data_IF_051977245987
#
_entry.id   IF_051977245987
#
_cell.length_a   1.000
_cell.length_b   1.000
_cell.length_c   1.000
_cell.angle_alpha   90.00
_cell.angle_beta   90.00
_cell.angle_gamma   90.00
#
_symmetry.space_group_name_H-M   'P 1'
#
loop_
_entity.id
_entity.type
_entity.pdbx_description
1 polymer ?
#
# COMPACT_ATOMS: atom_id res chain seq x y z
N UNK A 1 13.77 14.42 3.72
CA UNK A 1 13.70 13.23 2.42
C UNK A 1 12.90 12.38 3.38
N UNK A 2 11.33 11.88 3.43
CA UNK A 2 11.05 10.66 4.07
C UNK A 2 11.65 8.91 3.81
N UNK A 3 12.40 8.60 4.13
CA UNK A 3 13.23 7.54 2.97
C UNK A 3 12.87 5.96 3.25
N UNK A 4 12.14 5.69 2.42
CA UNK A 4 10.93 4.14 2.22
C UNK A 4 12.08 3.33 2.08
N UNK A 5 12.32 2.44 2.76
CA UNK A 5 13.35 1.26 2.25
C UNK A 5 12.58 -0.11 2.22
N UNK A 6 12.28 -0.41 0.83
CA UNK A 6 11.55 -2.00 0.74
C UNK A 6 12.06 -3.30 0.09
N UNK A 7 12.30 -4.20 0.99
CA UNK A 7 13.03 -5.28 0.88
C UNK A 7 11.62 -6.27 0.32
N UNK A 8 11.97 -7.40 -0.82
CA UNK A 8 11.32 -8.57 -0.65
C UNK A 8 12.12 -9.50 -0.46
N UNK A 9 10.81 -9.66 0.78
CA UNK A 9 11.52 -11.22 1.58
C UNK A 9 11.10 -12.46 0.76
N UNK A 10 9.78 -12.91 0.35
CA UNK A 10 9.23 -13.94 -0.88
C UNK A 10 8.80 -13.66 -1.91
N UNK A 11 9.18 -14.25 -2.95
CA UNK A 11 8.82 -14.27 -4.27
C UNK A 11 7.78 -15.20 -4.62
N UNK A 12 6.59 -15.58 -4.72
CA UNK A 12 5.76 -16.54 -5.50
C UNK A 12 4.46 -15.92 -6.29
N UNK A 13 4.60 -16.55 -7.17
CA UNK A 13 4.18 -16.16 -8.77
C UNK A 13 3.35 -15.07 -8.40
N UNK A 14 1.55 -15.51 -7.48
CA UNK A 14 1.10 -14.18 -7.44
C UNK A 14 0.76 -14.03 -5.67
N UNK A 15 1.69 -14.22 -4.91
CA UNK A 15 2.08 -14.23 -3.74
C UNK A 15 3.51 -12.79 -3.50
N UNK A 16 2.91 -12.11 -2.92
CA UNK A 16 4.43 -11.26 -2.11
C UNK A 16 4.34 -10.70 -0.73
N UNK A 17 5.76 -10.84 -0.25
CA UNK A 17 6.09 -10.35 1.02
C UNK A 17 6.98 -9.85 0.81
N UNK A 18 6.60 -8.40 1.40
CA UNK A 18 7.98 -7.22 1.82
C UNK A 18 8.39 -7.21 2.93
N UNK A 19 9.34 -6.81 3.40
CA UNK A 19 9.58 -5.86 4.38
C UNK A 19 9.80 -4.17 4.22
N UNK A 20 9.21 -3.49 4.82
CA UNK A 20 8.78 -2.05 4.04
C UNK A 20 9.44 -1.17 5.97
N UNK A 21 10.62 -0.15 5.68
CA UNK A 21 11.22 0.36 6.81
C UNK A 21 10.83 2.16 6.74
N UNK A 22 10.59 2.22 7.40
CA UNK A 22 10.71 3.93 6.94
C UNK A 22 8.96 4.52 7.07
N UNK A 23 8.09 3.30 7.20
CA UNK A 23 6.88 3.43 7.16
C UNK A 23 5.92 3.43 8.04
N UNK A 24 4.75 3.80 8.65
CA UNK A 24 4.09 3.81 9.41
C UNK A 24 2.40 3.13 9.10
N UNK A 25 1.29 3.11 10.26
CA UNK A 25 0.31 2.30 9.65
C UNK A 25 -0.76 3.38 8.96
N UNK A 26 -0.56 4.24 8.91
CA UNK A 26 -1.14 5.75 8.12
C UNK A 26 -1.17 5.18 6.27
N UNK A 27 0.27 5.25 6.23
CA UNK A 27 0.10 4.72 5.00
C UNK A 27 -0.37 3.11 4.41
N UNK A 28 0.18 2.65 5.17
CA UNK A 28 0.01 0.85 5.03
C UNK A 28 -1.67 0.33 5.46
N UNK A 29 -2.38 1.75 5.91
CA UNK A 29 -3.91 1.15 6.72
C UNK A 29 -4.36 1.71 5.08
N UNK A 30 -4.18 2.35 4.61
CA UNK A 30 -4.39 3.71 3.39
C UNK A 30 -4.58 2.84 2.06
N UNK A 31 -3.09 1.98 1.91
CA UNK A 31 -2.68 0.67 0.67
C UNK A 31 -3.57 -0.31 1.08
N UNK A 32 -3.49 -0.83 2.35
CA UNK A 32 -4.41 -2.11 2.23
C UNK A 32 -5.96 -1.74 1.49
N UNK A 33 -6.48 -0.65 2.64
CA UNK A 33 -7.83 -0.37 2.55
C UNK A 33 -8.10 -0.25 0.65
N UNK A 34 -7.45 0.85 -0.14
CA UNK A 34 -7.27 0.66 -1.57
C UNK A 34 -7.07 -0.69 -2.47
N UNK A 35 -6.27 -1.82 -1.70
CA UNK A 35 -6.11 -3.17 -2.24
C UNK A 35 -7.36 -3.74 -2.06
N UNK A 36 -7.89 -3.75 -1.52
CA UNK A 36 -9.09 -4.66 -1.06
C UNK A 36 -10.65 -4.10 -1.84
N UNK A 37 -10.48 -2.56 -2.63
CA UNK A 37 -11.43 -2.25 -3.26
C UNK A 37 -11.32 -2.90 -4.37
N UNK A 38 -10.39 -4.16 -4.59
CA UNK A 38 -9.53 -5.07 -6.03
C UNK A 38 -10.33 -6.32 -6.02
N UNK A 39 -11.29 -6.65 -7.34
CA UNK A 39 -11.41 -7.97 -7.03
C UNK A 39 -10.55 -8.92 -7.48
N UNK A 40 -9.71 -8.71 -7.71
CA UNK A 40 -8.41 -9.18 -8.32
C UNK A 40 -7.16 -9.41 -6.73
N UNK A 41 -7.56 -8.66 -6.24
CA UNK A 41 -6.96 -9.37 -4.62
C UNK A 41 -7.66 -9.81 -3.89
N UNK A 42 -6.73 -11.04 -3.65
CA UNK A 42 -7.14 -12.08 -2.79
C UNK A 42 -6.86 -11.94 -1.56
N UNK A 43 -6.45 -11.20 -0.54
CA UNK A 43 -5.35 -10.73 0.80
C UNK A 43 -4.67 -9.52 0.14
N UNK A 44 -4.95 -8.47 1.70
CA UNK A 44 -3.73 -7.70 1.25
C UNK A 44 -3.43 -7.27 3.17
N UNK A 45 -2.51 -7.43 3.62
CA UNK A 45 -2.68 -7.25 5.35
C UNK A 45 -0.83 -6.80 5.44
N UNK A 46 -0.68 -6.09 6.56
CA UNK A 46 0.23 -5.78 6.90
C UNK A 46 0.59 -5.77 8.61
N UNK A 47 1.60 -6.18 8.77
CA UNK A 47 2.08 -6.42 10.58
C UNK A 47 3.04 -5.82 10.61
N UNK A 48 2.94 -4.94 11.71
CA UNK A 48 4.22 -4.42 12.32
C UNK A 48 4.78 -5.22 13.39
N UNK A 49 5.96 -5.57 13.31
CA UNK A 49 6.77 -6.55 13.87
C UNK A 49 7.34 -5.71 15.35
N UNK A 50 8.00 -4.70 15.56
CA UNK A 50 7.86 -4.02 16.97
C UNK A 50 8.31 -2.48 16.20
N UNK A 51 7.01 -1.62 17.25
CA UNK A 51 7.16 -0.64 17.47
C UNK A 51 7.93 0.31 17.86
N UNK A 52 9.16 0.18 17.83
CA UNK A 52 10.21 0.41 18.20
C UNK A 52 11.34 0.56 17.12
N UNK A 53 11.40 -0.64 15.79
CA UNK A 53 11.79 -0.39 14.48
C UNK A 53 11.45 0.07 13.67
N UNK A 54 10.06 0.09 13.66
CA UNK A 54 9.13 1.21 12.69
C UNK A 54 9.43 0.18 11.17
N UNK A 55 9.53 -1.44 11.39
CA UNK A 55 9.64 -1.99 10.29
C UNK A 55 8.07 -2.83 9.92
N UNK A 56 7.95 -2.82 8.89
CA UNK A 56 6.69 -3.41 8.63
C UNK A 56 6.82 -4.92 7.65
N UNK A 57 6.02 -5.37 8.19
CA UNK A 57 6.09 -6.73 6.98
C UNK A 57 4.39 -6.63 6.34
N UNK A 58 4.84 -6.89 4.85
CA UNK A 58 3.84 -6.58 4.40
C UNK A 58 3.25 -8.00 3.20
N UNK A 59 1.93 -8.01 3.25
CA UNK A 59 1.56 -9.30 2.66
C UNK A 59 0.38 -8.97 1.54
N UNK A 60 0.56 -9.46 0.32
CA UNK A 60 -0.26 -9.48 -1.00
C UNK A 60 -0.69 -10.59 -1.48
N UNK A 61 -1.33 -11.20 -1.95
CA UNK A 61 -1.87 -12.09 -2.48
C UNK A 61 -3.06 -11.79 -3.33
N UNK A 62 -2.74 -12.60 -5.02
CA UNK A 62 -3.19 -12.07 -5.80
C UNK A 62 -4.18 -12.86 -7.09
N UNK A 63 -5.54 -13.37 -7.21
CA UNK A 63 -5.84 -13.74 -8.67
C UNK A 63 -5.20 -13.77 -9.49
N UNK A 64 -5.40 -13.05 -10.39
CA UNK A 64 -5.30 -13.11 -11.85
C UNK A 64 -4.04 -11.54 -12.36
N UNK A 65 -3.99 -10.90 -11.46
CA UNK A 65 -2.54 -10.24 -12.12
C UNK A 65 -1.32 -10.27 -10.84
N UNK A 66 0.11 -10.00 -11.46
CA UNK A 66 0.88 -9.26 -10.94
C UNK A 66 0.75 -8.77 -9.19
N UNK A 67 1.13 -8.98 -8.20
CA UNK A 67 1.03 -8.28 -7.08
C UNK A 67 1.74 -6.98 -7.09
N UNK A 68 2.61 -6.66 -7.56
CA UNK A 68 3.18 -5.47 -8.38
C UNK A 68 2.09 -4.50 -8.95
N UNK A 69 1.61 -5.08 -10.00
CA UNK A 69 0.72 -4.39 -10.65
C UNK A 69 -0.68 -4.45 -9.69
N UNK A 70 -1.22 -4.78 -9.09
CA UNK A 70 -1.98 -4.84 -7.85
C UNK A 70 -1.77 -3.46 -7.16
N UNK A 71 -0.52 -3.68 -7.00
CA UNK A 71 -0.21 -2.48 -5.97
C UNK A 71 0.26 -1.00 -6.64
N UNK A 72 0.84 -1.20 -7.67
CA UNK A 72 0.34 0.34 -8.85
C UNK A 72 -0.61 0.43 -9.01
N UNK A 73 -1.37 -0.36 -9.43
CA UNK A 73 -3.12 0.16 -9.56
C UNK A 73 -3.56 0.94 -8.48
N UNK A 74 -3.43 0.14 -7.29
CA UNK A 74 -4.02 0.89 -5.85
C UNK A 74 -3.34 2.41 -5.83
N UNK A 75 -2.32 2.40 -5.84
CA UNK A 75 -1.11 3.70 -5.50
C UNK A 75 -1.71 4.91 -6.69
N UNK A 76 -1.97 4.15 -8.24
CA UNK A 76 -2.54 5.37 -8.72
C UNK A 76 -4.07 5.60 -8.50
N UNK A 77 -4.58 5.02 -7.97
CA UNK A 77 -6.24 5.15 -7.41
C UNK A 77 -6.58 6.09 -6.27
N UNK A 78 -5.43 6.25 -5.13
CA UNK A 78 -4.61 6.71 -4.10
C UNK A 78 -4.30 8.30 -4.23
N UNK A 79 -3.53 8.37 -5.18
CA UNK A 79 -3.18 9.39 -5.87
C UNK A 79 -4.21 10.66 -6.41
N UNK A 80 -4.95 9.59 -7.00
CA UNK A 80 -5.90 10.19 -7.86
C UNK A 80 -7.19 10.98 -7.08
N UNK A 81 -7.66 10.18 -5.93
CA UNK A 81 -8.48 10.18 -4.95
C UNK A 81 -7.69 11.74 -3.66
N UNK A 82 -6.02 11.68 -3.90
CA UNK A 82 -5.86 12.67 -2.79
C UNK A 82 -5.67 14.34 -3.91
N UNK A 83 -5.80 13.75 -4.87
CA UNK A 83 -5.77 15.46 -6.23
C UNK A 83 -7.13 15.55 -6.33
N UNK A 84 -8.15 14.84 -6.36
CA UNK A 84 -9.62 15.62 -6.16
C UNK A 84 -10.13 15.94 -4.58
N UNK A 85 -9.32 15.15 -3.61
CA UNK A 85 -9.69 16.22 -2.41
C UNK A 85 -9.25 17.49 -2.21
N UNK A 86 -7.65 17.37 -2.63
CA UNK A 86 -6.73 19.03 -2.79
C UNK A 86 -7.86 19.96 -3.68
N UNK A 87 -8.48 19.21 -4.65
CA UNK A 87 -8.77 20.31 -5.54
C UNK A 87 -10.37 20.71 -4.78
N UNK A 88 -11.02 19.89 -4.24
CA UNK A 88 -12.27 20.23 -3.97
C UNK A 88 -12.02 21.25 -2.32
N UNK A 89 -10.92 21.14 -1.64
CA UNK A 89 -10.17 21.89 -0.12
C UNK A 89 -9.94 23.19 -0.93
N UNK A 90 -9.53 23.21 -2.07
CA UNK A 90 -8.77 24.40 -2.34
C UNK A 90 -10.12 25.20 -2.59
N UNK A 91 -11.27 24.63 -3.83
CA UNK A 91 -12.46 25.08 -3.95
C UNK A 91 -13.34 26.03 -2.58
N UNK A 92 -13.63 25.05 -1.66
CA UNK A 92 -14.14 25.44 -0.46
C UNK A 92 -13.41 26.39 0.09
N UNK A 93 -12.28 26.45 0.41
CA UNK A 93 -11.38 27.65 1.58
C UNK A 93 -11.37 28.84 0.61
N UNK A 94 -11.48 28.99 -0.51
CA UNK A 94 -11.59 30.29 -1.12
C UNK A 94 -13.34 30.97 -1.66
#
# INVERSE_FOLDING_TARGET
>A
MIRMDVEVLEKVEKRRTMRITGSDHTVMNLLCSELHNDENVVFAAYREEHPLTKTITFFIETSEKTPERAISEAVSRIQKQIDEVEEKFKKAVR
#
